data_IF_313156044056
#
_entry.id   IF_313156044056
#
_cell.length_a   1.000
_cell.length_b   1.000
_cell.length_c   1.000
_cell.angle_alpha   90.00
_cell.angle_beta   90.00
_cell.angle_gamma   90.00
#
_symmetry.space_group_name_H-M   'P 1'
#
loop_
_entity.id
_entity.type
_entity.pdbx_description
1 polymer ?
#
# COMPACT_ATOMS: atom_id res chain seq x y z
N UNK A 1 22.24 -49.53 5.35
CA UNK A 1 21.30 -48.60 5.84
C UNK A 1 21.98 -47.45 5.83
N UNK A 2 23.12 -47.16 6.07
CA UNK A 2 23.39 -45.42 6.46
C UNK A 2 23.04 -44.61 5.11
N UNK A 3 22.62 -44.66 3.98
CA UNK A 3 21.95 -43.64 3.41
C UNK A 3 20.77 -42.90 3.15
N UNK A 4 19.79 -43.58 4.07
CA UNK A 4 18.44 -43.71 4.24
C UNK A 4 18.39 -42.74 5.53
N UNK A 5 19.72 -42.53 6.50
CA UNK A 5 20.05 -41.58 7.58
C UNK A 5 20.29 -40.29 7.39
N UNK A 6 21.22 -40.01 6.63
CA UNK A 6 21.54 -38.71 5.59
C UNK A 6 20.80 -37.97 5.00
N UNK A 7 19.82 -38.65 4.15
CA UNK A 7 18.55 -38.20 3.17
C UNK A 7 17.43 -37.28 4.31
N UNK A 8 17.30 -37.84 5.49
CA UNK A 8 16.39 -38.01 6.58
C UNK A 8 17.21 -36.71 7.26
N UNK A 9 18.16 -36.43 7.37
CA UNK A 9 18.66 -35.72 8.38
C UNK A 9 19.03 -34.04 7.04
N UNK A 10 19.47 -34.21 5.82
CA UNK A 10 19.39 -33.43 4.72
C UNK A 10 18.21 -32.39 4.20
N UNK A 11 16.94 -33.18 4.43
CA UNK A 11 16.08 -33.18 4.45
C UNK A 11 14.99 -32.09 5.81
N UNK A 12 15.40 -32.64 6.79
CA UNK A 12 15.03 -31.82 7.96
C UNK A 12 15.58 -30.31 8.15
N UNK A 13 16.78 -30.41 7.79
CA UNK A 13 17.42 -29.10 7.85
C UNK A 13 17.40 -28.30 6.62
N UNK A 14 16.88 -28.68 5.39
CA UNK A 14 16.43 -28.25 4.67
C UNK A 14 14.97 -26.97 5.22
N UNK A 15 14.36 -28.24 5.77
CA UNK A 15 12.79 -27.35 6.05
C UNK A 15 12.99 -26.97 7.38
N UNK A 16 13.64 -27.08 8.22
CA UNK A 16 14.44 -25.91 9.62
C UNK A 16 15.12 -24.85 8.62
N UNK A 17 15.71 -24.74 8.00
CA UNK A 17 16.56 -23.34 7.05
C UNK A 17 15.01 -22.57 6.61
N UNK A 18 14.23 -23.09 5.56
CA UNK A 18 13.20 -22.37 4.85
C UNK A 18 12.53 -21.91 6.39
N UNK A 19 11.79 -22.57 6.94
CA UNK A 19 11.19 -22.37 8.35
C UNK A 19 11.55 -20.98 9.17
N UNK A 20 12.99 -20.95 9.51
CA UNK A 20 13.99 -19.73 9.84
C UNK A 20 13.99 -18.64 9.06
N UNK A 21 14.81 -19.00 7.39
CA UNK A 21 13.96 -17.57 6.70
C UNK A 21 12.51 -16.77 6.46
N UNK A 22 11.41 -18.17 6.39
CA UNK A 22 10.14 -17.64 6.79
C UNK A 22 10.09 -16.84 7.73
N UNK A 23 10.24 -17.36 8.90
CA UNK A 23 10.12 -16.65 10.53
C UNK A 23 10.84 -15.18 10.42
N UNK A 24 12.36 -15.04 10.04
CA UNK A 24 13.05 -13.66 9.84
C UNK A 24 12.47 -12.58 9.14
N UNK A 25 11.86 -13.20 7.66
CA UNK A 25 11.08 -12.53 7.03
C UNK A 25 9.88 -11.73 7.42
N UNK A 26 9.57 -12.64 7.77
CA UNK A 26 7.91 -12.30 8.74
C UNK A 26 8.57 -11.10 9.77
N UNK A 27 8.86 -11.99 10.63
CA UNK A 27 9.75 -10.88 12.19
C UNK A 27 10.69 -9.32 11.24
N UNK A 28 10.98 -9.42 10.26
CA UNK A 28 11.37 -8.09 9.43
C UNK A 28 10.17 -7.26 8.78
N UNK A 29 8.90 -8.07 8.11
CA UNK A 29 7.85 -7.68 8.24
C UNK A 29 7.15 -6.81 9.02
N UNK A 30 6.80 -7.39 10.47
CA UNK A 30 6.76 -6.77 11.69
C UNK A 30 6.95 -5.77 12.21
N UNK A 31 8.34 -5.41 11.82
CA UNK A 31 9.14 -4.65 12.57
C UNK A 31 9.28 -3.13 12.01
N UNK A 32 9.31 -3.75 10.41
CA UNK A 32 9.96 -2.38 10.05
C UNK A 32 8.47 -1.67 9.11
N UNK A 33 8.19 -0.37 10.07
CA UNK A 33 7.65 0.41 9.75
C UNK A 33 7.76 0.33 8.41
N UNK A 34 6.50 0.49 6.95
CA UNK A 34 6.64 0.95 6.37
C UNK A 34 6.50 2.16 5.63
N UNK A 35 7.00 2.97 6.83
CA UNK A 35 6.96 4.33 6.88
C UNK A 35 8.69 5.08 6.85
N UNK A 36 9.58 3.87 6.74
CA UNK A 36 10.91 4.17 6.76
C UNK A 36 10.62 4.13 5.38
N UNK A 37 10.17 3.87 4.10
CA UNK A 37 10.33 3.27 2.64
C UNK A 37 9.60 4.45 2.19
N UNK A 38 8.16 4.33 2.68
CA UNK A 38 7.21 5.35 2.16
C UNK A 38 5.84 5.88 3.03
N UNK A 39 5.56 6.86 3.09
CA UNK A 39 4.96 7.66 3.76
C UNK A 39 3.75 8.96 3.21
N UNK A 40 2.60 8.34 3.07
CA UNK A 40 1.90 9.44 2.40
C UNK A 40 1.49 10.14 3.81
N UNK A 41 1.67 11.68 2.68
CA UNK A 41 1.26 12.89 3.85
C UNK A 41 0.28 13.05 3.19
N UNK A 42 -0.33 13.65 2.30
CA UNK A 42 -1.97 13.94 1.98
C UNK A 42 -2.27 13.23 0.99
N UNK A 43 -3.33 13.83 1.00
CA UNK A 43 -4.32 13.62 -0.15
C UNK A 43 -5.60 14.38 -0.43
N UNK A 44 -5.64 15.07 -1.41
CA UNK A 44 -6.37 15.92 -1.82
C UNK A 44 -7.18 15.75 -2.67
N UNK A 45 -8.68 15.90 -3.22
CA UNK A 45 -9.79 15.92 -3.87
C UNK A 45 -10.08 17.02 -4.40
N UNK A 46 -10.24 17.37 -5.67
CA UNK A 46 -10.64 19.17 -6.38
C UNK A 46 -11.79 18.73 -6.96
N UNK A 47 -13.23 18.43 -6.84
CA UNK A 47 -14.18 18.46 -7.09
C UNK A 47 -14.59 19.27 -8.51
N UNK A 48 -13.85 20.31 -8.53
CA UNK A 48 -13.63 21.16 -9.47
C UNK A 48 -12.91 21.05 -10.46
N UNK A 49 -11.96 20.62 -10.47
CA UNK A 49 -10.40 20.11 -11.56
C UNK A 49 -10.67 18.65 -11.46
N UNK A 50 -11.32 17.82 -10.96
CA UNK A 50 -11.29 16.06 -11.26
C UNK A 50 -10.49 15.61 -11.06
N UNK A 51 -9.61 15.91 -10.11
CA UNK A 51 -8.12 15.51 -10.11
C UNK A 51 -8.16 14.91 -8.41
N UNK A 52 -7.34 13.72 -8.07
CA UNK A 52 -6.61 13.70 -6.93
C UNK A 52 -5.47 14.19 -6.97
N UNK A 53 -4.62 14.84 -5.83
CA UNK A 53 -3.41 15.30 -5.55
C UNK A 53 -2.79 14.62 -4.20
N UNK A 54 -1.77 13.55 -4.51
CA UNK A 54 -1.52 12.75 -3.19
C UNK A 54 -0.07 13.39 -3.27
N UNK A 55 0.64 13.50 -1.83
CA UNK A 55 2.00 14.18 -1.66
C UNK A 55 2.17 13.10 -0.51
N UNK A 56 3.88 12.73 -1.06
CA UNK A 56 4.11 11.36 -0.21
C UNK A 56 5.77 11.73 0.04
N UNK A 57 6.61 10.92 0.68
CA UNK A 57 7.71 10.85 0.79
C UNK A 57 7.99 9.59 0.45
N UNK A 58 8.92 9.35 0.07
CA UNK A 58 9.84 7.75 -0.66
C UNK A 58 11.18 7.72 0.09
N UNK A 59 11.12 7.33 1.36
CA UNK A 59 12.99 7.82 1.46
C UNK A 59 14.12 6.67 1.30
N UNK A 60 13.55 5.85 0.86
CA UNK A 60 14.44 5.27 -0.58
C UNK A 60 15.29 6.25 -1.88
N UNK A 61 16.54 5.69 -2.05
CA UNK A 61 17.49 6.06 -2.96
C UNK A 61 16.88 5.47 -4.08
N UNK A 62 16.10 4.62 -4.64
CA UNK A 62 15.32 3.70 -5.43
C UNK A 62 14.36 4.03 -5.60
N UNK A 63 13.34 3.85 -6.88
CA UNK A 63 12.33 3.47 -7.37
C UNK A 63 11.40 2.93 -6.44
N UNK A 64 10.05 2.83 -5.89
CA UNK A 64 9.43 1.65 -4.74
C UNK A 64 8.52 1.47 -6.02
N UNK A 65 7.71 0.36 -5.68
CA UNK A 65 6.46 -0.13 -6.50
C UNK A 65 5.65 -0.44 -5.45
N UNK A 66 3.61 0.32 -5.69
CA UNK A 66 3.44 0.70 -4.64
C UNK A 66 1.94 0.09 -5.26
N UNK A 67 1.22 -0.60 -4.67
CA UNK A 67 -0.59 -1.06 -5.12
C UNK A 67 -0.94 -0.19 -4.05
N UNK A 68 -1.74 0.43 -4.68
CA UNK A 68 -2.82 1.32 -4.20
C UNK A 68 -4.07 1.36 -4.14
N UNK A 69 -4.90 1.15 -3.24
CA UNK A 69 -6.64 1.25 -3.34
C UNK A 69 -7.12 2.15 -2.58
N UNK A 70 -8.43 2.53 -3.58
CA UNK A 70 -9.23 3.54 -2.46
C UNK A 70 -10.85 2.28 -2.50
N UNK A 71 -11.44 3.18 -1.35
CA UNK A 71 -12.78 2.19 -1.50
C UNK A 71 -13.34 3.57 -0.63
N UNK A 72 -14.32 4.01 -1.02
CA UNK A 72 -15.75 5.00 -0.68
C UNK A 72 -16.56 3.74 -0.12
N UNK A 73 -16.77 4.29 1.55
CA UNK A 73 -17.93 3.63 2.29
C UNK A 73 -19.16 4.71 2.32
N UNK A 74 -20.15 4.06 1.72
CA UNK A 74 -21.47 4.86 2.41
C UNK A 74 -22.05 4.49 3.66
N UNK A 75 -23.25 4.93 4.19
CA UNK A 75 -23.74 4.30 5.07
C UNK A 75 -24.32 2.93 5.10
N UNK A 76 -24.56 2.28 3.69
CA UNK A 76 -24.66 1.37 3.55
C UNK A 76 -23.93 0.26 3.16
N UNK A 77 -22.87 0.68 3.35
CA UNK A 77 -21.85 0.14 3.04
C UNK A 77 -20.22 0.08 1.89
N UNK A 78 -19.80 -0.39 1.41
CA UNK A 78 -18.86 -0.08 0.17
C UNK A 78 -19.62 0.07 -1.09
N UNK A 79 -19.39 1.16 -1.67
CA UNK A 79 -20.26 1.82 -2.84
C UNK A 79 -19.41 1.66 -4.01
N UNK A 80 -18.35 2.73 -3.99
CA UNK A 80 -16.98 2.42 -4.85
C UNK A 80 -15.75 2.52 -4.66
N UNK A 81 -15.48 1.53 -5.39
CA UNK A 81 -13.74 1.12 -5.73
C UNK A 81 -12.62 1.62 -6.43
N UNK A 82 -11.54 1.66 -6.19
CA UNK A 82 -10.90 1.75 -7.00
C UNK A 82 -9.13 1.56 -7.05
N UNK A 83 -8.33 1.26 -7.68
CA UNK A 83 -7.03 0.31 -7.32
C UNK A 83 -6.01 0.68 -8.37
N UNK A 84 -4.51 0.58 -8.20
CA UNK A 84 -3.65 0.20 -9.28
C UNK A 84 -2.49 0.04 -8.42
N UNK A 85 -1.24 0.06 -9.30
CA UNK A 85 0.10 -0.04 -8.86
C UNK A 85 0.82 1.01 -9.68
N UNK A 86 1.82 1.45 -9.28
CA UNK A 86 2.71 2.47 -9.29
C UNK A 86 3.95 2.28 -9.05
N UNK A 87 5.11 2.50 -10.14
CA UNK A 87 6.42 3.09 -9.87
C UNK A 87 6.07 4.27 -9.06
N UNK A 88 6.52 4.62 -8.14
CA UNK A 88 7.31 6.59 -7.44
C UNK A 88 8.27 6.76 -7.55
N UNK A 89 9.11 7.61 -8.22
CA UNK A 89 10.25 8.24 -8.09
C UNK A 89 10.28 8.51 -6.96
N UNK A 90 12.06 8.50 -6.00
CA UNK A 90 12.20 9.65 -5.09
C UNK A 90 11.83 10.83 -5.46
N UNK A 91 12.29 11.43 -6.58
CA UNK A 91 12.58 12.97 -6.64
C UNK A 91 10.80 13.40 -6.66
N UNK A 92 9.85 12.60 -7.01
CA UNK A 92 8.51 13.16 -6.85
C UNK A 92 7.54 13.46 -5.95
N UNK A 93 7.60 14.33 -5.17
CA UNK A 93 6.70 14.19 -3.82
C UNK A 93 5.35 14.13 -3.85
N UNK A 94 4.67 15.02 -4.87
CA UNK A 94 3.21 15.05 -5.31
C UNK A 94 3.32 14.82 -6.72
N UNK A 95 1.87 14.12 -6.58
CA UNK A 95 1.57 13.21 -7.82
C UNK A 95 -0.23 13.67 -8.50
N UNK A 96 -0.76 14.67 -9.06
CA UNK A 96 -1.90 14.21 -9.84
C UNK A 96 -2.54 13.41 -10.60
N UNK A 97 -3.78 12.99 -10.36
CA UNK A 97 -4.47 12.37 -11.08
C UNK A 97 -5.57 12.24 -11.38
N UNK A 98 -6.17 11.70 -12.52
CA UNK A 98 -7.48 12.07 -12.67
C UNK A 98 -8.32 10.94 -12.33
N UNK A 99 -9.66 11.64 -11.60
CA UNK A 99 -10.63 10.21 -11.03
C UNK A 99 -11.83 10.05 -11.96
N UNK A 100 -12.02 8.83 -12.11
CA UNK A 100 -13.03 7.79 -12.55
C UNK A 100 -14.58 8.44 -12.40
N UNK A 101 -15.00 8.57 -13.72
CA UNK A 101 -16.50 9.38 -13.10
C UNK A 101 -17.04 8.41 -12.26
N UNK A 102 -17.11 7.06 -12.10
CA UNK A 102 -17.71 6.07 -10.70
C UNK A 102 -17.19 6.79 -9.46
N UNK A 103 -16.07 6.85 -9.04
CA UNK A 103 -15.50 7.16 -8.18
C UNK A 103 -15.43 8.49 -7.49
N UNK A 104 -15.72 9.88 -8.92
CA UNK A 104 -16.00 10.77 -8.67
C UNK A 104 -17.14 11.08 -7.64
N UNK A 105 -18.45 10.35 -8.37
CA UNK A 105 -20.13 10.55 -7.72
C UNK A 105 -19.97 9.98 -6.25
N UNK A 106 -19.16 8.98 -5.92
CA UNK A 106 -18.69 8.64 -4.07
C UNK A 106 -18.17 9.56 -3.53
N UNK A 107 -17.53 10.17 -4.33
CA UNK A 107 -16.46 11.29 -3.79
C UNK A 107 -17.56 12.71 -3.13
N UNK A 108 -18.33 12.92 -3.99
CA UNK A 108 -18.89 14.22 -4.28
C UNK A 108 -20.25 14.11 -3.17
N UNK A 109 -20.24 12.79 -2.95
CA UNK A 109 -21.72 12.88 -1.86
C UNK A 109 -21.02 12.90 -0.88
N UNK A 110 -22.02 13.82 0.12
CA UNK A 110 -21.24 14.22 1.73
C UNK A 110 -21.93 12.97 2.57
N UNK A 111 -20.88 12.58 3.53
CA UNK A 111 -21.01 11.97 4.56
C UNK A 111 -20.68 10.14 4.26
N UNK A 112 -20.09 10.28 2.92
CA UNK A 112 -19.34 9.11 2.71
C UNK A 112 -17.49 9.14 3.38
N UNK A 113 -17.03 7.99 3.80
CA UNK A 113 -15.61 7.99 4.23
C UNK A 113 -15.09 7.38 2.83
N UNK A 114 -13.96 7.94 2.80
CA UNK A 114 -13.01 7.13 1.45
C UNK A 114 -11.69 6.86 2.90
N UNK A 115 -11.50 5.45 2.04
CA UNK A 115 -10.29 3.86 3.18
C UNK A 115 -9.42 4.34 1.90
N UNK A 116 -8.16 5.17 1.97
CA UNK A 116 -6.92 5.32 1.01
C UNK A 116 -6.18 3.84 1.70
N UNK A 117 -5.28 3.08 0.76
CA UNK A 117 -4.45 2.79 0.93
C UNK A 117 -3.43 2.30 -0.03
N UNK A 118 -1.73 1.83 0.86
CA UNK A 118 -1.09 1.97 -0.14
C UNK A 118 0.05 0.54 0.57
N UNK A 119 0.78 -0.41 -0.04
CA UNK A 119 0.82 -0.95 -0.35
C UNK A 119 2.44 -1.12 -0.49
N UNK A 120 3.56 -0.52 0.09
CA UNK A 120 4.55 -0.35 -1.03
C UNK A 120 5.34 -2.12 -1.06
N UNK A 121 6.02 -2.58 -1.77
CA UNK A 121 7.30 -3.62 -2.01
C UNK A 121 8.28 -3.68 -2.32
N UNK A 122 9.46 -4.16 -1.51
CA UNK A 122 10.41 -3.85 -1.48
C UNK A 122 11.10 -5.05 -2.84
N UNK A 123 11.96 -5.07 -3.57
CA UNK A 123 12.05 -5.18 -4.88
C UNK A 123 10.91 -5.57 -5.60
N UNK A 124 9.77 -5.15 -5.42
CA UNK A 124 8.48 -5.56 -6.26
C UNK A 124 8.23 -6.75 -6.10
N UNK A 125 8.76 -7.41 -5.24
CA UNK A 125 8.45 -8.73 -4.74
C UNK A 125 7.53 -9.15 -3.14
N UNK A 126 8.26 -8.58 -2.39
CA UNK A 126 7.81 -8.78 -0.74
C UNK A 126 6.94 -7.24 -0.28
N UNK A 127 5.87 -7.60 -0.27
CA UNK A 127 4.81 -6.79 0.00
C UNK A 127 5.07 -6.06 1.56
N UNK A 128 5.03 -4.91 1.74
CA UNK A 128 4.74 -4.14 3.05
C UNK A 128 3.86 -4.32 3.77
N UNK A 129 3.66 -4.30 4.85
CA UNK A 129 2.58 -3.47 5.64
C UNK A 129 2.31 -2.52 4.45
N UNK A 130 0.79 -2.66 4.60
CA UNK A 130 -0.20 -1.23 4.03
C UNK A 130 -0.19 -0.28 4.82
N UNK A 131 -0.64 1.27 4.61
CA UNK A 131 -0.92 2.34 5.15
C UNK A 131 -2.07 2.76 4.77
N UNK A 132 -2.80 2.94 5.61
CA UNK A 132 -4.06 3.30 5.54
C UNK A 132 -4.79 4.85 5.87
N UNK A 133 -5.26 5.80 5.29
CA UNK A 133 -5.65 6.73 5.60
C UNK A 133 -7.34 6.74 5.37
N UNK A 134 -7.98 7.23 6.37
CA UNK A 134 -9.49 7.39 6.08
C UNK A 134 -9.64 8.62 6.02
N UNK A 135 -10.03 9.52 4.71
CA UNK A 135 -10.79 11.03 4.95
C UNK A 135 -11.89 10.53 4.79
N UNK A 136 -12.69 11.84 5.22
CA UNK A 136 -14.31 11.87 4.71
C UNK A 136 -14.68 12.42 3.55
N UNK A 137 -15.70 11.99 2.68
CA UNK A 137 -15.95 12.71 1.55
C UNK A 137 -16.40 13.95 1.46
N UNK A 138 -15.72 14.73 0.58
CA UNK A 138 -16.17 16.51 0.43
C UNK A 138 -15.28 17.02 1.13
N UNK A 139 -14.64 16.21 1.96
CA UNK A 139 -13.66 17.31 2.74
C UNK A 139 -12.27 18.12 2.02
N UNK A 140 -12.45 19.55 1.82
CA UNK A 140 -11.57 20.72 0.90
C UNK A 140 -10.32 20.32 2.44
N UNK A 141 -9.13 19.44 2.66
CA UNK A 141 -8.28 19.50 3.45
C UNK A 141 -7.39 21.12 3.59
N UNK A 142 -7.70 21.54 5.11
CA UNK A 142 -7.35 23.02 4.54
C UNK A 142 -5.61 22.99 4.05
N UNK A 143 -5.49 24.15 3.43
CA UNK A 143 -4.42 24.56 2.96
C UNK A 143 -2.93 24.89 4.06
#
# INVERSE_FOLDING_TARGET
>A
MKGLRTFVVARLWTVFTLLAIACAVLSLWLVTPPSILFRPIEWRYSPAERTATFTRVVNSSHALTVRWSHIVYTPDGPSCSSGGTRLYDPRTQVETFDISDGMRRCLDTPGNVAVLSWQPYLWNVIPLRPFTLTVPSGAEIPR
#
